data_IF_955259685227
#
_entry.id   IF_955259685227
#
_cell.length_a   1.000
_cell.length_b   1.000
_cell.length_c   1.000
_cell.angle_alpha   90.00
_cell.angle_beta   90.00
_cell.angle_gamma   90.00
#
_symmetry.space_group_name_H-M   'P 1'
#
loop_
_entity.id
_entity.type
_entity.pdbx_description
1 polymer ?
#
# COMPACT_ATOMS: atom_id res chain seq x y z
N UNK A 1 -4.88 25.82 -22.27
CA UNK A 1 -3.94 25.19 -23.36
C UNK A 1 -4.67 24.04 -23.39
N UNK A 2 -4.94 23.67 -24.77
CA UNK A 2 -5.17 22.07 -25.00
C UNK A 2 -3.68 21.28 -25.82
N UNK A 3 -4.23 20.31 -24.72
CA UNK A 3 -2.72 19.50 -25.24
C UNK A 3 -3.28 18.25 -26.50
N UNK A 4 -2.48 18.12 -27.17
CA UNK A 4 -2.65 17.40 -28.54
C UNK A 4 -1.72 15.95 -27.66
N UNK A 5 -2.29 15.01 -27.29
CA UNK A 5 -2.09 13.99 -26.56
C UNK A 5 -1.31 13.04 -27.62
N UNK A 6 -1.55 12.96 -28.72
CA UNK A 6 -0.76 12.17 -29.93
C UNK A 6 0.33 12.03 -29.87
N UNK A 7 0.85 13.63 -30.12
CA UNK A 7 2.48 13.49 -29.38
C UNK A 7 2.61 13.37 -28.35
N UNK A 8 4.16 12.91 -28.26
CA UNK A 8 4.68 12.97 -26.90
C UNK A 8 5.03 14.61 -26.04
N UNK A 9 3.87 14.66 -24.97
CA UNK A 9 3.79 15.38 -23.98
C UNK A 9 4.37 14.73 -22.87
N UNK A 10 5.61 15.94 -22.41
CA UNK A 10 6.27 15.80 -21.16
C UNK A 10 6.06 16.64 -20.48
N UNK A 11 5.66 16.30 -19.23
CA UNK A 11 4.66 17.10 -17.94
C UNK A 11 6.08 18.06 -17.00
N UNK A 12 5.75 19.21 -16.52
CA UNK A 12 6.76 19.98 -16.08
C UNK A 12 6.46 19.89 -14.85
N UNK A 13 7.57 20.14 -14.17
CA UNK A 13 7.66 20.77 -12.46
C UNK A 13 8.05 19.66 -12.19
N UNK A 14 6.90 19.64 -10.58
CA UNK A 14 6.44 18.09 -9.94
C UNK A 14 6.21 16.86 -10.30
N UNK A 15 5.92 17.16 -11.81
CA UNK A 15 5.37 16.15 -12.52
C UNK A 15 6.68 15.60 -13.34
N UNK A 16 7.72 15.77 -13.37
CA UNK A 16 8.94 16.13 -14.07
C UNK A 16 9.11 14.23 -14.80
N UNK A 17 8.82 14.08 -15.71
CA UNK A 17 10.02 13.17 -16.47
C UNK A 17 8.08 12.04 -16.48
N UNK A 18 6.92 12.40 -15.87
CA UNK A 18 5.86 11.46 -16.55
C UNK A 18 5.13 12.52 -17.61
N UNK A 19 4.50 11.51 -18.62
CA UNK A 19 3.63 12.26 -19.53
C UNK A 19 2.83 11.65 -20.24
N UNK A 20 1.98 12.20 -21.40
CA UNK A 20 1.12 11.45 -22.22
C UNK A 20 1.67 11.39 -23.70
N UNK A 21 1.43 10.53 -24.28
CA UNK A 21 1.34 9.71 -25.42
C UNK A 21 -0.06 9.18 -25.93
N UNK A 22 -0.66 9.19 -26.81
CA UNK A 22 -1.94 9.03 -27.07
C UNK A 22 -2.82 8.85 -26.28
N UNK A 23 -3.39 7.84 -25.72
CA UNK A 23 -4.56 7.38 -24.93
C UNK A 23 -3.36 6.60 -23.18
N UNK A 24 -2.72 6.98 -23.29
CA UNK A 24 -1.37 6.59 -21.94
C UNK A 24 -0.72 7.43 -21.38
N UNK A 25 -0.73 6.85 -20.57
CA UNK A 25 0.37 7.99 -19.25
C UNK A 25 1.63 7.06 -18.93
N UNK A 26 2.41 7.84 -19.48
CA UNK A 26 3.97 7.20 -19.57
C UNK A 26 4.79 7.65 -17.89
N UNK A 27 5.42 6.73 -17.03
CA UNK A 27 6.60 7.07 -15.77
C UNK A 27 7.77 7.79 -16.30
N UNK A 28 8.42 8.30 -15.32
CA UNK A 28 9.64 8.39 -15.47
C UNK A 28 10.59 7.33 -15.41
N UNK A 29 10.18 6.00 -15.13
CA UNK A 29 10.37 4.71 -14.94
C UNK A 29 10.65 3.99 -16.39
N UNK A 30 10.04 4.88 -17.30
CA UNK A 30 9.40 4.19 -18.83
C UNK A 30 8.45 3.43 -18.82
N UNK A 31 7.63 3.27 -17.79
CA UNK A 31 6.23 2.45 -17.52
C UNK A 31 4.87 3.15 -18.28
N UNK A 32 4.58 2.26 -19.05
CA UNK A 32 3.33 2.87 -19.90
C UNK A 32 2.07 2.33 -18.78
N UNK A 33 1.05 3.23 -18.43
CA UNK A 33 0.10 3.20 -18.04
C UNK A 33 -1.49 3.72 -18.92
N UNK A 34 -2.26 2.93 -18.92
CA UNK A 34 -3.44 3.11 -19.66
C UNK A 34 -4.45 3.40 -18.94
N UNK A 35 -5.98 4.16 -19.58
CA UNK A 35 -7.15 4.46 -18.59
C UNK A 35 -7.31 3.42 -17.98
N UNK A 36 -7.29 2.13 -18.08
CA UNK A 36 -7.85 1.17 -17.48
C UNK A 36 -6.89 0.57 -15.89
N UNK A 37 -5.90 1.08 -16.26
CA UNK A 37 -4.72 0.60 -15.28
C UNK A 37 -5.23 2.05 -14.20
N UNK A 38 -5.04 2.70 -14.44
CA UNK A 38 -5.42 4.31 -13.83
C UNK A 38 -6.80 4.62 -12.73
N UNK A 39 -8.19 3.36 -13.10
CA UNK A 39 -8.72 3.40 -12.38
C UNK A 39 -8.84 3.10 -11.20
N UNK A 40 -8.05 2.30 -10.85
CA UNK A 40 -7.62 2.24 -8.93
C UNK A 40 -6.58 2.99 -8.58
N UNK A 41 -6.17 3.87 -8.94
CA UNK A 41 -5.24 4.76 -8.46
C UNK A 41 -5.64 5.46 -7.06
N UNK A 42 -7.43 6.24 -7.27
CA UNK A 42 -7.21 7.00 -6.39
C UNK A 42 -7.80 5.83 -4.78
N UNK A 43 -7.79 4.74 -5.16
CA UNK A 43 -7.64 3.66 -4.20
C UNK A 43 -6.45 3.43 -3.83
N UNK A 44 -5.62 2.62 -4.39
CA UNK A 44 -4.24 2.34 -4.24
C UNK A 44 -3.77 3.26 -2.80
N UNK A 45 -3.91 4.97 -3.20
CA UNK A 45 -3.44 6.31 -2.80
C UNK A 45 -4.09 6.47 -1.56
N UNK A 46 -5.35 6.12 -1.53
CA UNK A 46 -6.30 6.17 -0.38
C UNK A 46 -5.50 5.31 0.85
N UNK A 47 -5.43 3.79 0.13
CA UNK A 47 -5.09 2.58 1.22
C UNK A 47 -3.43 3.06 1.59
N UNK A 48 -2.48 3.44 1.05
CA UNK A 48 -1.14 3.85 1.11
C UNK A 48 -1.00 4.83 2.14
N UNK A 49 -2.50 6.18 2.05
CA UNK A 49 -2.52 7.07 3.13
C UNK A 49 -2.69 6.63 4.11
N UNK A 50 -3.62 5.95 4.52
CA UNK A 50 -4.25 5.32 5.67
C UNK A 50 -3.46 4.62 6.33
N UNK A 51 -2.47 3.57 5.47
CA UNK A 51 -1.93 2.64 6.48
C UNK A 51 -0.42 3.53 6.94
N UNK A 52 -0.27 4.85 6.18
CA UNK A 52 0.79 5.78 6.85
C UNK A 52 0.70 6.64 7.97
N UNK A 53 -0.69 7.05 7.84
CA UNK A 53 -1.31 7.40 8.84
C UNK A 53 -1.36 6.60 10.26
N UNK A 54 -2.01 5.48 10.12
CA UNK A 54 -1.56 4.19 11.02
C UNK A 54 -0.30 3.99 11.28
N UNK A 55 0.25 3.90 10.89
CA UNK A 55 1.97 3.84 11.42
C UNK A 55 2.29 5.22 12.00
N UNK A 56 2.20 6.26 11.57
CA UNK A 56 2.67 7.42 12.05
C UNK A 56 1.92 7.44 13.64
N UNK A 57 0.89 7.16 14.04
CA UNK A 57 -0.29 7.07 15.09
C UNK A 57 0.57 5.70 16.10
N UNK A 58 1.01 4.74 15.28
CA UNK A 58 1.64 3.91 16.57
C UNK A 58 3.13 4.49 16.56
N UNK A 59 3.86 4.88 15.56
CA UNK A 59 5.08 5.64 15.98
C UNK A 59 4.90 6.25 17.38
N UNK A 60 3.51 7.26 17.15
CA UNK A 60 3.51 8.43 18.17
C UNK A 60 2.82 7.81 19.68
N UNK A 61 1.91 6.82 19.42
CA UNK A 61 1.86 5.97 20.57
C UNK A 61 3.10 5.02 21.55
N UNK A 62 4.00 4.80 20.63
CA UNK A 62 5.22 4.32 20.88
C UNK A 62 6.43 5.30 21.31
N UNK A 63 6.17 6.44 21.18
CA UNK A 63 7.02 7.26 21.56
C UNK A 63 7.22 7.97 23.06
N UNK A 64 8.45 8.12 23.35
CA UNK A 64 8.20 8.70 25.07
C UNK A 64 7.95 9.87 25.11
N UNK A 65 8.15 10.72 23.82
CA UNK A 65 7.57 12.19 23.52
C UNK A 65 6.75 12.35 22.49
N UNK A 66 5.53 12.15 22.54
CA UNK A 66 4.43 12.33 21.84
C UNK A 66 4.70 13.43 20.64
N UNK A 67 4.11 13.30 19.51
CA UNK A 67 4.41 14.22 18.53
C UNK A 67 5.23 15.32 18.44
N UNK A 68 6.79 15.15 18.73
CA UNK A 68 7.65 15.48 18.86
C UNK A 68 8.43 14.41 17.33
N UNK A 69 8.50 14.91 16.54
CA UNK A 69 9.67 13.30 15.17
C UNK A 69 10.78 13.31 16.08
N UNK A 70 10.56 11.99 16.43
CA UNK A 70 11.39 11.46 17.09
C UNK A 70 12.45 10.46 15.99
N UNK A 71 13.54 11.30 15.96
CA UNK A 71 14.56 11.08 14.84
C UNK A 71 14.76 9.67 14.52
N UNK A 72 14.95 9.29 13.54
CA UNK A 72 15.07 7.59 13.01
C UNK A 72 15.94 6.96 14.03
N UNK A 73 15.96 6.45 14.98
CA UNK A 73 16.48 5.02 15.97
C UNK A 73 17.60 5.76 16.57
N UNK A 74 17.28 5.44 18.37
CA UNK A 74 18.68 5.47 18.89
C UNK A 74 19.17 4.05 18.98
N UNK A 75 20.51 3.18 18.58
CA UNK A 75 20.59 2.42 18.50
C UNK A 75 20.73 1.68 19.70
N UNK A 76 19.42 0.57 19.42
CA UNK A 76 19.08 -0.19 21.04
C UNK A 76 17.68 -0.17 21.27
N UNK A 77 16.91 0.80 20.35
CA UNK A 77 15.39 0.64 20.48
C UNK A 77 14.83 -0.69 20.34
N UNK A 78 14.49 -1.31 21.69
CA UNK A 78 13.99 -2.14 21.61
C UNK A 78 12.75 -2.42 20.50
N UNK A 79 12.83 -3.83 19.57
CA UNK A 79 11.61 -4.17 18.72
C UNK A 79 10.49 -4.38 19.52
N UNK A 80 9.25 -3.69 19.57
CA UNK A 80 8.11 -3.98 20.13
C UNK A 80 8.04 -5.12 19.76
N UNK A 81 7.95 -6.40 20.47
CA UNK A 81 7.57 -7.59 20.39
C UNK A 81 5.90 -8.10 19.83
N UNK A 82 5.10 -6.65 19.97
CA UNK A 82 3.64 -6.48 19.29
C UNK A 82 3.48 -6.26 17.61
N UNK A 83 3.83 -6.01 17.34
CA UNK A 83 3.74 -5.32 15.86
C UNK A 83 4.05 -6.30 14.96
N UNK A 84 3.57 -7.42 14.82
CA UNK A 84 3.29 -8.75 13.55
C UNK A 84 2.87 -8.00 12.51
N UNK A 85 3.67 -8.08 11.56
CA UNK A 85 3.48 -8.00 10.20
C UNK A 85 2.67 -8.78 9.29
N UNK A 86 1.45 -9.40 9.56
CA UNK A 86 0.50 -10.05 9.18
C UNK A 86 0.13 -9.90 7.52
N UNK A 87 0.44 -10.88 7.00
CA UNK A 87 -0.18 -10.99 5.83
C UNK A 87 -1.55 -11.45 5.33
N UNK A 88 -2.46 -10.46 4.55
CA UNK A 88 -3.45 -10.64 4.98
C UNK A 88 -3.66 -11.96 3.95
N UNK A 89 -2.90 -12.44 2.93
CA UNK A 89 -3.35 -13.89 2.14
C UNK A 89 -3.27 -15.24 3.55
N UNK A 90 -1.90 -15.27 4.50
CA UNK A 90 -2.08 -15.67 5.36
C UNK A 90 -3.24 -16.25 6.06
N UNK A 91 -3.95 -15.16 7.01
CA UNK A 91 -5.14 -14.91 7.46
C UNK A 91 -5.73 -15.56 6.77
N UNK A 92 -6.72 -15.42 5.55
CA UNK A 92 -7.66 -15.69 4.47
C UNK A 92 -7.39 -17.37 4.83
N UNK A 93 -5.74 -18.01 4.64
CA UNK A 93 -6.04 -19.51 4.23
C UNK A 93 -6.12 -19.82 5.56
N UNK A 94 -5.84 -19.33 6.65
CA UNK A 94 -5.88 -20.10 8.11
C UNK A 94 -7.45 -20.10 8.02
N UNK A 95 -8.12 -19.00 7.93
CA UNK A 95 -9.81 -18.96 7.73
C UNK A 95 -10.29 -19.88 7.09
N UNK A 96 -10.00 -20.63 5.73
CA UNK A 96 -10.38 -21.84 5.12
C UNK A 96 -10.15 -22.76 5.64
N UNK A 97 -8.97 -23.11 6.35
CA UNK A 97 -8.43 -24.02 6.81
C UNK A 97 -9.47 -24.33 8.15
N UNK A 98 -9.60 -23.75 9.11
CA UNK A 98 -10.62 -23.64 9.94
C UNK A 98 -11.69 -24.22 9.71
N UNK A 99 -12.27 -23.75 8.85
CA UNK A 99 -13.64 -23.90 8.15
C UNK A 99 -14.15 -24.95 7.63
N UNK A 100 -12.48 -25.32 6.76
CA UNK A 100 -12.79 -26.81 6.30
C UNK A 100 -12.48 -28.03 7.50
N UNK A 101 -12.03 -27.87 8.26
CA UNK A 101 -11.52 -28.63 9.36
C UNK A 101 -12.88 -29.28 10.66
N UNK A 102 -13.51 -28.16 10.50
CA UNK A 102 -15.37 -28.12 11.29
C UNK A 102 -16.33 -28.99 10.08
N UNK A 103 -15.62 -29.10 8.72
CA UNK A 103 -16.43 -29.78 8.10
C UNK A 103 -16.33 -31.70 7.96
N UNK A 104 -15.34 -31.70 8.24
CA UNK A 104 -14.27 -32.84 8.72
C UNK A 104 -14.71 -33.56 9.46
N UNK A 105 -14.98 -32.97 10.81
CA UNK A 105 -15.03 -33.40 12.26
C UNK A 105 -16.82 -33.72 12.20
N UNK A 106 -17.20 -33.43 11.72
CA UNK A 106 -18.83 -34.15 11.74
C UNK A 106 -18.96 -35.58 11.25
N UNK A 107 -18.49 -36.13 10.42
CA UNK A 107 -18.58 -37.53 9.69
C UNK A 107 -17.63 -38.46 10.44
N UNK A 108 -17.64 -38.47 11.38
CA UNK A 108 -17.02 -40.03 12.08
C UNK A 108 -17.66 -40.25 13.75
N UNK A 109 -18.89 -40.87 13.54
CA UNK A 109 -19.53 -40.94 14.84
C UNK A 109 -20.93 -41.41 14.40
N UNK A 110 -20.87 -43.03 14.30
CA UNK A 110 -22.13 -44.43 13.99
C UNK A 110 -21.20 -45.77 13.37
#
# INVERSE_FOLDING_TARGET
>A
MKLDTYDRVDLTGPWAGFGFQGDRMFTPEGRDLHAADMRFWSLTCCIAREWSLMMSEERNARSENPQKPTATRTPGSRICNGANVIYLRDVLLKRREKRSSLVGGAGSGR
#
